data_IF_779538946010
#
_entry.id   IF_779538946010
#
_cell.length_a   1.000
_cell.length_b   1.000
_cell.length_c   1.000
_cell.angle_alpha   90.00
_cell.angle_beta   90.00
_cell.angle_gamma   90.00
#
_symmetry.space_group_name_H-M   'P 1'
#
loop_
_entity.id
_entity.type
_entity.pdbx_description
1 polymer ?
#
# COMPACT_ATOMS: atom_id res chain seq x y z
N UNK A 1 -14.56 13.98 -13.72
CA UNK A 1 -12.59 13.68 -14.75
C UNK A 1 -12.54 14.82 -13.03
N UNK A 2 -12.15 14.45 -11.93
CA UNK A 2 -11.47 15.06 -11.12
C UNK A 2 -9.75 14.87 -11.42
N UNK A 3 -9.04 16.64 -11.81
CA UNK A 3 -8.14 16.06 -11.88
C UNK A 3 -7.46 16.98 -10.20
N UNK A 4 -6.44 15.55 -10.41
CA UNK A 4 -5.52 15.65 -9.29
C UNK A 4 -4.86 17.17 -9.19
N UNK A 5 -4.75 18.56 -8.89
CA UNK A 5 -5.00 19.73 -8.86
C UNK A 5 -4.45 19.64 -7.13
N UNK A 6 -3.91 19.04 -6.51
CA UNK A 6 -3.34 19.17 -5.60
C UNK A 6 -1.80 18.89 -6.01
N UNK A 7 -0.62 19.80 -5.26
CA UNK A 7 0.76 20.14 -4.84
C UNK A 7 0.88 18.68 -3.99
N UNK A 8 0.49 17.83 -3.03
CA UNK A 8 0.28 16.67 -2.42
C UNK A 8 -0.76 15.75 -2.70
N UNK A 9 -0.49 14.39 -2.54
CA UNK A 9 -1.14 13.38 -3.32
C UNK A 9 -0.56 12.40 -1.70
N UNK A 10 -1.77 12.03 -1.09
CA UNK A 10 -2.07 10.95 -0.16
C UNK A 10 -2.23 9.81 -0.41
N UNK A 11 -1.74 8.92 -0.75
CA UNK A 11 -2.10 6.69 -0.63
C UNK A 11 -2.11 6.75 0.89
N UNK A 12 -3.25 6.37 1.00
CA UNK A 12 -3.41 5.47 2.41
C UNK A 12 -2.82 4.12 2.32
N UNK A 13 -1.71 4.10 2.64
CA UNK A 13 -1.26 2.26 3.26
C UNK A 13 -1.72 1.36 3.95
N UNK A 14 -3.03 1.43 4.84
CA UNK A 14 -3.14 1.07 5.83
C UNK A 14 -4.01 0.07 6.15
N UNK A 15 -4.77 -0.27 4.47
CA UNK A 15 -5.12 -1.91 4.14
C UNK A 15 -4.29 -2.80 3.39
N UNK A 16 -3.62 -3.08 4.22
CA UNK A 16 -2.65 -4.02 3.97
C UNK A 16 -2.40 -5.29 4.73
N UNK A 17 -2.42 -6.41 4.29
CA UNK A 17 -2.02 -7.70 5.37
C UNK A 17 -0.89 -7.73 5.89
N UNK A 18 0.23 -6.72 5.24
CA UNK A 18 1.46 -7.00 6.21
C UNK A 18 1.22 -5.99 7.54
N UNK A 19 0.63 -5.20 7.57
CA UNK A 19 0.50 -4.24 8.85
C UNK A 19 0.36 -5.23 10.03
N UNK A 20 1.31 -4.63 10.92
CA UNK A 20 1.31 -5.19 12.24
C UNK A 20 0.93 -4.28 13.07
N UNK A 21 0.62 -4.82 14.20
CA UNK A 21 0.77 -4.21 15.68
C UNK A 21 1.71 -4.90 16.58
N UNK A 22 2.36 -4.53 17.77
CA UNK A 22 2.73 -5.08 18.72
C UNK A 22 1.98 -5.78 19.94
N UNK A 23 1.85 -6.71 20.44
CA UNK A 23 1.60 -7.20 21.12
C UNK A 23 0.96 -6.59 22.55
N UNK A 24 2.07 -5.64 22.78
CA UNK A 24 1.98 -4.12 23.41
C UNK A 24 0.86 -3.51 23.39
N UNK A 25 0.57 -3.29 22.28
CA UNK A 25 -0.97 -2.13 21.70
C UNK A 25 -2.15 -2.44 23.06
N UNK A 26 -2.31 -0.85 23.10
CA UNK A 26 -3.58 -0.40 23.70
C UNK A 26 -4.65 -1.35 23.46
N UNK A 27 -4.94 -1.93 21.92
CA UNK A 27 -6.09 -2.44 20.99
C UNK A 27 -6.43 -3.66 21.36
N UNK A 28 -5.19 -4.30 22.08
CA UNK A 28 -5.09 -5.62 22.21
C UNK A 28 -5.62 -5.55 23.82
N UNK A 29 -6.82 -6.44 23.88
CA UNK A 29 -7.38 -6.52 24.86
C UNK A 29 -7.76 -8.28 25.19
N UNK A 30 -7.87 -8.55 26.59
CA UNK A 30 -8.45 -9.68 26.56
C UNK A 30 -10.02 -9.46 27.54
N UNK A 31 -10.70 -10.18 26.71
CA UNK A 31 -12.10 -10.43 26.87
C UNK A 31 -12.91 -11.69 27.40
N UNK A 32 -13.64 -12.27 28.70
CA UNK A 32 -14.19 -13.46 28.57
C UNK A 32 -12.65 -14.61 28.51
N UNK A 33 -11.60 -14.37 28.71
CA UNK A 33 -10.64 -15.56 28.26
C UNK A 33 -10.48 -15.26 26.76
N UNK A 34 -10.48 -14.71 26.20
CA UNK A 34 -10.45 -14.78 24.69
C UNK A 34 -9.62 -13.51 24.53
N UNK A 35 -8.63 -13.26 23.83
CA UNK A 35 -7.46 -12.12 23.08
C UNK A 35 -7.82 -11.73 22.20
N UNK A 36 -8.39 -10.19 21.57
CA UNK A 36 -8.96 -9.98 20.80
C UNK A 36 -8.55 -8.06 20.67
N UNK A 37 -8.62 -7.62 19.62
CA UNK A 37 -8.72 -6.41 19.23
C UNK A 37 -9.52 -5.19 19.64
N UNK A 38 -10.02 -4.32 20.78
CA UNK A 38 -10.87 -3.76 20.79
C UNK A 38 -10.77 -2.32 19.95
N UNK A 39 -12.18 -1.72 19.62
CA UNK A 39 -11.97 -1.29 18.74
C UNK A 39 -13.35 0.02 18.83
N UNK A 40 -13.07 0.74 18.58
CA UNK A 40 -14.39 1.71 18.43
C UNK A 40 -14.82 1.90 16.74
N UNK A 41 -16.17 1.51 16.20
CA UNK A 41 -16.62 1.31 14.81
C UNK A 41 -16.76 2.75 14.99
N UNK A 42 -16.86 3.38 13.47
CA UNK A 42 -17.26 4.58 13.12
C UNK A 42 -18.50 5.30 13.61
N UNK A 43 -19.68 4.40 14.15
CA UNK A 43 -20.98 4.85 14.53
C UNK A 43 -20.71 5.46 16.47
N UNK A 44 -19.89 4.77 16.47
CA UNK A 44 -19.12 4.92 18.26
C UNK A 44 -19.23 3.51 18.73
N UNK A 45 -19.61 2.39 18.31
CA UNK A 45 -19.88 1.53 19.04
C UNK A 45 -18.76 0.67 19.50
N UNK A 46 -18.90 0.11 20.54
CA UNK A 46 -17.33 -0.53 21.41
C UNK A 46 -17.65 -2.48 20.76
N UNK A 47 -16.27 -2.56 20.16
CA UNK A 47 -16.64 -3.67 19.23
C UNK A 47 -15.39 -4.23 19.78
N UNK A 48 -14.94 -5.93 19.60
CA UNK A 48 -14.05 -6.95 19.79
C UNK A 48 -14.05 -7.63 18.78
N UNK A 49 -12.81 -7.76 18.02
CA UNK A 49 -12.32 -8.65 17.19
C UNK A 49 -11.57 -9.51 17.86
N UNK A 50 -11.95 -10.94 17.67
CA UNK A 50 -11.11 -12.18 18.28
C UNK A 50 -10.12 -12.23 17.82
N UNK A 51 -8.70 -12.74 18.19
CA UNK A 51 -7.51 -13.38 17.40
C UNK A 51 -8.18 -15.04 17.24
N UNK A 52 -7.88 -14.98 15.93
CA UNK A 52 -7.95 -16.69 15.44
C UNK A 52 -6.88 -17.51 15.94
N UNK A 53 -6.98 -18.71 16.44
CA UNK A 53 -6.11 -19.46 16.97
C UNK A 53 -4.65 -19.68 15.83
N UNK A 54 -5.18 -19.86 14.69
CA UNK A 54 -4.03 -19.74 13.33
C UNK A 54 -3.32 -18.52 13.62
N UNK A 55 -3.78 -17.53 13.75
CA UNK A 55 -2.84 -16.18 14.01
C UNK A 55 -2.14 -16.70 15.22
N UNK A 56 -2.46 -16.81 16.52
CA UNK A 56 -1.68 -17.41 17.84
C UNK A 56 -0.70 -18.20 17.37
N UNK A 57 -0.70 -19.62 16.92
CA UNK A 57 0.14 -20.49 16.37
C UNK A 57 0.66 -19.79 15.47
N UNK A 58 0.63 -18.73 14.66
CA UNK A 58 1.92 -17.62 13.55
C UNK A 58 2.96 -17.17 14.13
N UNK A 59 4.17 -17.01 13.19
CA UNK A 59 5.35 -16.51 13.59
C UNK A 59 5.70 -15.41 13.87
N UNK A 60 4.78 -14.82 13.58
CA UNK A 60 4.39 -13.45 13.97
C UNK A 60 3.77 -12.83 15.07
N UNK A 61 3.38 -13.36 15.66
CA UNK A 61 2.55 -13.63 17.23
C UNK A 61 3.60 -13.92 18.00
N UNK A 62 4.67 -15.17 17.73
CA UNK A 62 5.24 -15.60 18.42
C UNK A 62 6.21 -14.56 18.46
N UNK A 63 6.83 -13.68 17.40
CA UNK A 63 7.53 -12.72 17.56
C UNK A 63 7.11 -11.16 18.14
N UNK A 64 5.70 -11.22 18.83
CA UNK A 64 4.86 -10.03 19.21
C UNK A 64 4.14 -9.45 18.15
N UNK A 65 4.28 -9.55 17.04
CA UNK A 65 3.17 -8.55 16.47
C UNK A 65 1.84 -9.50 16.00
N UNK A 66 1.21 -9.05 15.78
CA UNK A 66 -0.54 -9.22 15.30
C UNK A 66 -0.49 -8.69 13.79
N UNK A 67 -0.45 -9.27 13.06
CA UNK A 67 -1.17 -9.10 11.45
C UNK A 67 -2.69 -8.42 11.41
N UNK A 68 -3.45 -7.33 11.79
CA UNK A 68 -4.80 -7.10 12.31
C UNK A 68 -5.05 -6.77 10.88
N UNK A 69 -4.43 -6.23 9.61
CA UNK A 69 -5.21 -6.32 8.98
C UNK A 69 -5.66 -7.38 7.93
N UNK A 70 -4.81 -8.55 8.07
CA UNK A 70 -5.01 -10.35 7.75
C UNK A 70 -5.67 -10.83 8.47
N UNK A 71 -5.81 -10.52 9.99
CA UNK A 71 -6.88 -10.99 10.83
C UNK A 71 -8.31 -10.83 10.37
N UNK A 72 -8.71 -9.17 10.06
CA UNK A 72 -9.78 -8.95 9.28
C UNK A 72 -10.24 -9.52 8.25
N UNK A 73 -8.99 -9.28 7.43
CA UNK A 73 -9.64 -9.64 5.89
C UNK A 73 -10.14 -11.41 6.10
N UNK A 74 -9.26 -12.51 6.75
CA UNK A 74 -9.52 -13.50 7.02
C UNK A 74 -11.11 -13.69 7.67
N UNK A 75 -11.49 -13.05 8.72
CA UNK A 75 -12.50 -13.05 9.65
C UNK A 75 -13.57 -12.60 8.72
N UNK A 76 -13.50 -11.55 8.28
CA UNK A 76 -14.60 -10.92 7.12
C UNK A 76 -15.18 -11.72 6.01
N UNK A 77 -14.14 -13.24 5.29
CA UNK A 77 -14.42 -13.37 4.54
C UNK A 77 -15.33 -14.91 4.96
N UNK A 78 -15.08 -15.49 5.87
CA UNK A 78 -15.13 -16.50 7.05
C UNK A 78 -17.41 -16.23 6.77
N UNK A 79 -17.82 -17.30 6.73
CA UNK A 79 -19.26 -17.42 7.09
C UNK A 79 -19.92 -17.03 8.40
N UNK A 80 -18.86 -16.87 9.46
CA UNK A 80 -18.88 -17.09 10.76
C UNK A 80 -19.57 -15.42 11.35
N UNK A 81 -20.43 -15.75 12.76
CA UNK A 81 -20.85 -14.56 13.13
C UNK A 81 -19.69 -13.02 13.38
N UNK A 82 -18.77 -13.47 13.49
CA UNK A 82 -17.59 -12.51 13.82
C UNK A 82 -17.39 -11.75 12.61
N UNK A 83 -17.74 -12.11 10.95
CA UNK A 83 -17.26 -11.95 9.75
C UNK A 83 -17.97 -10.07 9.75
N UNK A 84 -18.77 -9.84 10.48
CA UNK A 84 -19.60 -8.17 10.20
C UNK A 84 -19.05 -7.49 11.10
N UNK A 85 -18.05 -8.03 12.38
CA UNK A 85 -17.11 -7.31 13.40
C UNK A 85 -16.18 -6.96 12.50
N UNK A 86 -15.31 -7.78 11.52
CA UNK A 86 -14.11 -7.70 10.59
C UNK A 86 -13.94 -6.72 9.72
N UNK A 87 -15.50 -6.48 9.50
CA UNK A 87 -16.04 -5.42 8.37
C UNK A 87 -16.14 -4.14 8.84
N UNK A 88 -16.47 -3.95 9.87
CA UNK A 88 -16.20 -2.70 10.65
C UNK A 88 -14.90 -2.16 11.36
N UNK A 89 -13.92 -3.07 11.68
CA UNK A 89 -12.76 -3.03 11.81
C UNK A 89 -12.08 -2.50 10.44
N UNK A 90 -12.40 -2.85 9.27
CA UNK A 90 -11.91 -2.48 8.17
C UNK A 90 -12.45 -1.56 7.71
N UNK A 91 -13.56 -0.97 7.81
CA UNK A 91 -14.51 0.14 7.73
C UNK A 91 -13.91 1.46 8.69
N UNK A 92 -13.57 1.29 9.65
CA UNK A 92 -12.49 1.93 10.50
C UNK A 92 -11.21 2.47 10.06
N UNK A 93 -11.08 1.33 9.69
CA UNK A 93 -9.41 1.82 9.00
C UNK A 93 -9.34 2.59 7.50
N UNK A 94 -10.49 2.52 6.59
CA UNK A 94 -10.78 3.40 5.37
C UNK A 94 -11.40 4.87 6.16
N UNK A 95 -12.10 4.72 7.36
CA UNK A 95 -12.46 5.83 7.57
C UNK A 95 -11.54 7.03 8.06
N UNK A 96 -10.35 5.99 8.93
CA UNK A 96 -9.21 6.96 9.56
C UNK A 96 -8.45 7.42 8.22
N UNK A 97 -8.18 6.58 7.22
CA UNK A 97 -7.33 7.13 6.49
C UNK A 97 -8.43 8.49 5.18
N UNK A 98 -9.28 8.29 5.19
CA UNK A 98 -10.26 9.43 4.37
C UNK A 98 -10.09 10.80 5.40
N UNK A 99 -10.16 10.19 6.89
CA UNK A 99 -10.03 11.69 7.84
C UNK A 99 -8.62 12.17 7.68
N UNK A 100 -7.47 11.70 7.34
CA UNK A 100 -6.42 11.92 7.00
C UNK A 100 -5.82 12.24 5.49
N UNK A 101 -7.32 13.23 4.89
CA UNK A 101 -6.84 13.32 3.42
C UNK A 101 -6.40 12.60 2.39
N UNK A 102 -6.58 11.53 2.67
CA UNK A 102 -6.32 10.05 2.18
C UNK A 102 -6.98 10.25 0.38
N UNK A 103 -6.43 10.10 -0.47
CA UNK A 103 -6.89 10.47 -2.22
C UNK A 103 -6.65 9.03 -2.95
N UNK A 104 -6.30 8.46 -2.61
CA UNK A 104 -6.30 6.52 -2.61
C UNK A 104 -6.42 5.51 -1.79
N UNK A 105 -6.57 4.60 -1.62
CA UNK A 105 -6.91 3.81 -0.86
C UNK A 105 -6.16 2.74 -1.11
N UNK A 106 -4.80 2.54 -1.14
CA UNK A 106 -4.57 1.12 -1.32
C UNK A 106 -4.50 0.49 -0.75
N UNK A 107 -4.43 -0.78 -1.09
CA UNK A 107 -5.17 -2.46 -0.90
C UNK A 107 -3.76 -3.51 -1.29
N UNK A 108 -3.60 -4.24 -0.19
CA UNK A 108 -2.74 -5.48 -0.44
C UNK A 108 -3.10 -6.89 0.16
N UNK A 109 -3.12 -7.94 -0.28
CA UNK A 109 -3.29 -9.42 0.15
C UNK A 109 -2.00 -10.14 0.14
N UNK A 110 -0.76 -9.85 -0.35
CA UNK A 110 0.42 -10.69 -0.43
C UNK A 110 0.63 -11.39 0.63
N UNK A 111 0.63 -10.68 1.84
CA UNK A 111 0.97 -11.79 3.35
C UNK A 111 -0.69 -12.51 3.74
N UNK A 112 -1.36 -12.08 2.91
CA UNK A 112 -2.79 -12.96 3.28
C UNK A 112 -2.60 -14.76 3.59
N UNK A 113 -1.90 -15.28 2.43
CA UNK A 113 -1.79 -16.78 2.25
C UNK A 113 -0.32 -16.99 1.19
N UNK A 114 0.51 -17.98 0.92
CA UNK A 114 0.78 -18.89 0.02
C UNK A 114 0.43 -19.09 -1.35
N UNK A 115 -0.88 -19.74 -0.72
CA UNK A 115 -1.84 -20.07 -1.89
C UNK A 115 -2.52 -19.30 -2.72
N UNK A 116 -2.00 -18.87 -4.23
CA UNK A 116 -2.82 -18.06 -5.18
C UNK A 116 -3.94 -17.85 -4.95
N UNK A 117 -4.52 -18.66 -5.02
CA UNK A 117 -6.13 -19.21 -5.44
C UNK A 117 -6.68 -18.23 -3.98
N UNK A 118 -6.44 -18.09 -3.14
CA UNK A 118 -6.84 -17.94 -1.48
C UNK A 118 -6.30 -16.07 -1.57
N UNK A 119 -5.21 -16.17 -2.08
CA UNK A 119 -4.61 -14.51 -2.40
C UNK A 119 -5.92 -13.81 -3.26
N UNK A 120 -5.87 -14.64 -4.61
CA UNK A 120 -6.99 -13.88 -5.71
C UNK A 120 -8.20 -13.66 -5.10
N UNK A 121 -8.80 -14.67 -4.09
CA UNK A 121 -10.41 -14.87 -3.58
C UNK A 121 -10.26 -13.28 -2.79
N UNK A 122 -9.19 -12.80 -2.09
CA UNK A 122 -9.30 -12.30 -1.02
C UNK A 122 -8.78 -10.96 -1.28
N UNK A 123 -8.28 -10.67 -2.87
CA UNK A 123 -7.83 -9.81 -3.54
C UNK A 123 -9.22 -9.41 -3.83
N UNK A 124 -10.11 -9.71 -4.38
CA UNK A 124 -11.35 -9.32 -4.94
C UNK A 124 -12.31 -9.22 -4.03
N UNK A 125 -12.34 -10.19 -2.99
CA UNK A 125 -13.42 -9.66 -1.46
C UNK A 125 -12.74 -8.54 -0.94
N UNK A 126 -11.72 -8.43 -0.95
CA UNK A 126 -10.97 -6.73 -0.47
C UNK A 126 -11.82 -5.67 -1.07
N UNK A 127 -11.16 -5.72 -2.29
CA UNK A 127 -11.58 -4.43 -3.12
C UNK A 127 -13.19 -4.34 -3.37
N UNK A 128 -14.11 -5.22 -3.22
CA UNK A 128 -15.50 -5.08 -3.31
C UNK A 128 -15.61 -4.76 -2.18
N UNK A 129 -15.29 -4.96 -0.54
CA UNK A 129 -15.61 -4.41 0.71
C UNK A 129 -15.22 -2.91 0.52
N UNK A 130 -14.22 -2.30 0.39
CA UNK A 130 -13.32 -1.47 0.31
C UNK A 130 -14.54 -0.24 -0.43
N UNK A 131 -14.80 -0.73 -1.91
CA UNK A 131 -15.68 0.30 -2.34
C UNK A 131 -17.12 -0.19 -1.86
N UNK A 132 -17.28 -0.65 -1.28
CA UNK A 132 -18.80 -0.38 -0.57
C UNK A 132 -18.71 0.34 0.44
N UNK A 133 -17.13 0.98 1.48
CA UNK A 133 -17.04 1.74 2.34
C UNK A 133 -16.40 3.15 2.05
N UNK A 134 -15.84 3.03 0.99
CA UNK A 134 -15.09 4.57 -0.14
C UNK A 134 -15.67 4.92 -0.96
N UNK A 135 -15.95 6.34 -1.76
CA UNK A 135 -15.78 6.48 -3.39
C UNK A 135 -14.70 6.77 -3.92
N UNK A 136 -13.08 6.91 -3.01
CA UNK A 136 -12.13 7.03 -3.29
C UNK A 136 -11.29 6.29 -4.23
N UNK A 137 -11.12 6.32 -5.12
CA UNK A 137 -10.56 5.66 -5.95
C UNK A 137 -9.38 4.53 -5.76
N UNK A 138 -9.04 3.22 -5.55
CA UNK A 138 -8.21 1.91 -5.26
C UNK A 138 -6.87 1.92 -5.82
N UNK A 139 -5.89 2.17 -5.00
CA UNK A 139 -4.75 1.61 -5.20
C UNK A 139 -4.54 0.35 -5.23
N UNK A 140 -4.03 -0.29 -6.16
CA UNK A 140 -4.01 -1.58 -6.09
C UNK A 140 -2.64 -2.11 -5.85
N UNK A 141 -1.99 -2.85 -4.91
CA UNK A 141 -0.86 -3.03 -4.82
C UNK A 141 -0.22 -4.59 -4.12
N UNK A 142 1.01 -5.09 -5.14
CA UNK A 142 0.98 -6.41 -5.03
C UNK A 142 2.55 -6.86 -5.70
N UNK A 143 3.30 -7.49 -5.51
CA UNK A 143 4.36 -7.67 -5.56
C UNK A 143 4.27 -9.11 -6.81
N UNK A 144 3.12 -9.41 -6.93
CA UNK A 144 2.57 -10.00 -8.09
C UNK A 144 1.74 -9.43 -9.19
N UNK A 145 1.95 -9.37 -10.37
CA UNK A 145 1.39 -8.45 -11.41
C UNK A 145 -0.16 -9.30 -12.04
N UNK A 146 -0.50 -10.80 -11.49
CA UNK A 146 -1.74 -11.77 -11.49
C UNK A 146 -2.69 -11.01 -10.68
N UNK A 147 -2.17 -11.11 -9.80
CA UNK A 147 -2.30 -10.16 -8.06
C UNK A 147 -3.31 -9.18 -8.59
N UNK A 148 -2.50 -7.62 -9.25
CA UNK A 148 -2.42 -6.60 -9.49
C UNK A 148 -3.99 -7.13 -10.62
N UNK A 149 -4.06 -7.99 -11.46
CA UNK A 149 -4.74 -7.65 -12.71
C UNK A 149 -6.44 -8.54 -11.72
N UNK A 150 -6.13 -8.95 -10.86
CA UNK A 150 -7.21 -9.51 -9.74
C UNK A 150 -7.95 -8.56 -9.08
N UNK A 151 -7.66 -7.68 -8.99
CA UNK A 151 -7.57 -6.54 -8.13
C UNK A 151 -8.46 -5.47 -8.95
N UNK A 152 -7.43 -4.91 -10.09
CA UNK A 152 -7.95 -4.31 -11.10
C UNK A 152 -9.77 -4.42 -11.77
N UNK A 153 -9.76 -6.08 -12.15
CA UNK A 153 -10.87 -6.61 -12.13
C UNK A 153 -12.01 -6.75 -11.75
N UNK A 154 -11.86 -6.57 -10.26
CA UNK A 154 -12.71 -5.81 -9.06
C UNK A 154 -12.94 -4.65 -9.04
N UNK A 155 -12.54 -3.75 -9.44
CA UNK A 155 -13.23 -2.50 -9.81
C UNK A 155 -14.25 -2.33 -10.72
N UNK A 156 -15.37 -1.66 -9.72
CA UNK A 156 -16.48 -1.37 -10.40
C UNK A 156 -16.69 -0.77 -11.29
N UNK A 157 -17.55 -1.05 -12.47
CA UNK A 157 -17.75 -0.21 -13.41
C UNK A 157 -18.25 1.60 -13.01
N UNK A 158 -17.77 2.67 -13.49
CA UNK A 158 -18.31 4.09 -13.02
C UNK A 158 -17.03 4.53 -11.73
N UNK A 159 -16.80 3.30 -11.04
CA UNK A 159 -15.68 3.77 -10.06
C UNK A 159 -14.36 4.96 -10.58
N UNK A 160 -14.30 5.54 -9.57
CA UNK A 160 -12.85 7.00 -9.83
C UNK A 160 -11.75 5.60 -10.09
N UNK A 161 -10.85 6.19 -11.24
CA UNK A 161 -9.77 5.71 -11.81
C UNK A 161 -8.42 5.06 -10.84
N UNK A 162 -8.68 4.08 -10.92
CA UNK A 162 -7.53 3.21 -10.00
C UNK A 162 -6.12 3.46 -9.92
N UNK A 163 -4.78 3.35 -9.44
CA UNK A 163 -3.61 3.59 -9.20
C UNK A 163 -2.86 1.65 -9.59
N UNK A 164 -2.50 1.75 -10.26
CA UNK A 164 -1.45 0.54 -10.12
C UNK A 164 -0.25 0.70 -9.47
N UNK A 165 0.00 -0.13 -8.56
CA UNK A 165 1.19 -0.11 -7.52
C UNK A 165 1.59 -1.45 -7.43
N UNK A 166 2.40 -1.91 -8.26
CA UNK A 166 3.58 -1.07 -9.19
C UNK A 166 4.16 -1.73 -10.38
N UNK A 167 4.68 -1.10 -11.21
CA UNK A 167 5.68 -1.72 -12.05
C UNK A 167 7.05 -1.36 -12.03
N UNK A 168 7.80 -2.44 -12.42
CA UNK A 168 9.26 -2.55 -12.46
C UNK A 168 10.17 -2.86 -13.35
N UNK A 169 10.99 -2.60 -13.66
CA UNK A 169 12.31 -3.45 -14.55
C UNK A 169 12.21 -4.93 -14.95
N UNK A 170 11.91 -5.41 -13.45
CA UNK A 170 11.72 -6.86 -13.41
C UNK A 170 10.15 -7.19 -13.98
N UNK A 171 9.12 -6.14 -14.00
CA UNK A 171 7.63 -6.76 -14.09
C UNK A 171 6.74 -5.21 -14.64
N UNK A 172 7.59 -5.12 -16.16
CA UNK A 172 7.43 -4.05 -17.30
C UNK A 172 6.32 -4.82 -17.64
N UNK A 173 5.59 -6.02 -17.20
CA UNK A 173 4.11 -6.00 -18.16
C UNK A 173 3.41 -5.48 -17.55
N UNK A 174 3.01 -5.22 -15.99
CA UNK A 174 2.46 -4.61 -15.26
C UNK A 174 2.17 -2.82 -15.97
N UNK A 175 3.01 -2.43 -16.82
CA UNK A 175 2.40 -1.52 -18.36
C UNK A 175 1.09 -1.51 -18.53
N UNK A 176 1.13 -2.76 -19.23
CA UNK A 176 0.32 -3.14 -20.33
C UNK A 176 -0.84 -3.39 -19.13
N UNK A 177 -0.66 -3.81 -18.13
CA UNK A 177 -2.29 -3.67 -17.11
C UNK A 177 -2.70 -2.76 -17.16
N UNK A 178 -1.85 -1.80 -16.82
CA UNK A 178 -1.98 -0.05 -16.43
C UNK A 178 -2.97 0.35 -18.04
N UNK A 179 -2.29 0.11 -19.37
CA UNK A 179 -2.71 0.49 -20.07
C UNK A 179 -4.06 -0.43 -20.93
N UNK A 180 -4.10 -1.33 -20.10
CA UNK A 180 -5.29 -2.37 -20.50
C UNK A 180 -6.60 -1.46 -19.82
N UNK A 181 -6.86 -1.52 -18.34
CA UNK A 181 -7.37 -0.96 -17.19
C UNK A 181 -7.53 0.40 -17.31
N UNK A 182 -6.85 1.02 -18.07
CA UNK A 182 -7.08 3.04 -17.79
C UNK A 182 -6.72 3.45 -16.74
N UNK A 183 -5.11 2.94 -15.75
CA UNK A 183 -5.08 3.15 -14.46
C UNK A 183 -3.95 4.59 -14.80
N UNK A 184 -3.69 4.46 -13.40
CA UNK A 184 -2.60 5.59 -12.78
C UNK A 184 -1.52 4.47 -12.89
N UNK A 185 -0.11 4.50 -12.96
CA UNK A 185 0.69 3.55 -12.37
C UNK A 185 1.51 4.07 -11.69
N UNK A 186 2.12 3.31 -10.12
CA UNK A 186 3.63 3.73 -10.13
C UNK A 186 4.75 3.12 -10.29
N UNK A 187 5.43 3.88 -10.88
CA UNK A 187 6.98 3.15 -11.38
C UNK A 187 7.97 2.98 -10.29
N UNK A 188 8.69 1.79 -10.13
CA UNK A 188 9.85 2.22 -9.04
C UNK A 188 11.26 1.89 -9.62
N UNK A 189 12.04 2.62 -9.10
CA UNK A 189 13.62 2.47 -9.81
C UNK A 189 14.68 1.25 -9.18
N UNK A 190 13.82 0.70 -9.22
CA UNK A 190 13.87 -0.87 -9.02
C UNK A 190 15.03 -1.13 -10.58
N UNK A 191 15.99 -1.77 -9.97
CA UNK A 191 16.30 -2.53 -11.40
C UNK A 191 15.84 -4.03 -11.11
N UNK A 192 16.57 -4.55 -12.52
CA UNK A 192 15.77 -5.93 -13.52
C UNK A 192 16.25 -7.08 -12.39
N UNK A 193 17.58 -6.89 -11.66
CA UNK A 193 18.17 -7.84 -10.79
C UNK A 193 18.42 -7.65 -9.13
N UNK A 194 18.22 -6.64 -9.09
CA UNK A 194 18.92 -6.04 -7.63
C UNK A 194 18.26 -4.47 -7.91
N UNK A 195 18.14 -4.25 -6.67
CA UNK A 195 18.23 -2.91 -5.67
C UNK A 195 19.16 -1.61 -6.69
N UNK A 196 18.85 -0.57 -6.85
CA UNK A 196 19.96 0.73 -7.28
C UNK A 196 20.75 0.93 -5.60
N UNK A 197 22.02 0.88 -6.12
CA UNK A 197 23.16 1.38 -5.08
C UNK A 197 23.19 2.82 -4.80
N UNK A 198 22.74 3.71 -5.84
CA UNK A 198 23.16 5.09 -5.65
C UNK A 198 22.24 6.02 -6.53
N UNK A 199 22.12 7.53 -6.37
CA UNK A 199 21.02 8.25 -6.68
C UNK A 199 20.86 7.91 -8.63
N UNK A 200 22.77 7.78 -9.58
CA UNK A 200 22.75 7.58 -10.57
C UNK A 200 21.42 6.51 -11.14
N UNK A 201 22.00 5.27 -10.51
CA UNK A 201 21.37 4.25 -10.68
C UNK A 201 19.61 4.23 -10.53
N UNK A 202 19.28 5.10 -9.27
CA UNK A 202 17.68 5.36 -9.52
C UNK A 202 17.17 5.88 -10.78
N UNK A 203 18.06 7.20 -11.07
CA UNK A 203 17.52 7.67 -12.16
C UNK A 203 17.63 7.45 -13.72
N UNK A 204 18.44 6.52 -13.49
CA UNK A 204 18.55 5.43 -14.92
C UNK A 204 17.42 4.22 -14.96
N UNK A 205 17.42 4.04 -14.03
CA UNK A 205 16.31 2.71 -13.77
C UNK A 205 14.71 3.60 -14.17
N UNK A 206 14.52 4.49 -13.05
CA UNK A 206 13.11 5.33 -13.41
C UNK A 206 13.01 5.95 -14.60
N UNK A 207 13.81 6.22 -15.61
CA UNK A 207 13.94 6.78 -16.74
C UNK A 207 13.69 5.64 -17.91
N UNK A 208 14.48 4.79 -17.68
CA UNK A 208 13.43 3.53 -18.59
C UNK A 208 12.48 3.33 -17.98
N UNK A 209 11.93 3.03 -16.78
CA UNK A 209 10.47 2.47 -16.64
C UNK A 209 9.66 3.92 -17.49
N UNK A 210 9.70 4.68 -17.47
CA UNK A 210 9.06 6.39 -17.81
C UNK A 210 8.90 5.98 -19.00
N UNK A 211 9.88 5.92 -19.88
CA UNK A 211 9.86 6.01 -21.07
C UNK A 211 9.19 4.52 -21.69
N UNK A 212 9.34 3.60 -21.12
CA UNK A 212 8.75 2.20 -21.46
C UNK A 212 7.19 2.67 -21.25
N UNK A 213 6.89 3.13 -20.75
CA UNK A 213 5.29 4.23 -20.05
C UNK A 213 4.87 4.59 -21.09
N UNK A 214 6.08 5.40 -21.50
CA UNK A 214 5.31 6.61 -22.80
C UNK A 214 5.57 5.60 -23.76
N UNK A 215 5.94 4.87 -24.29
CA UNK A 215 5.92 4.39 -25.31
C UNK A 215 4.77 3.21 -25.36
N UNK A 216 3.92 3.05 -24.41
CA UNK A 216 2.69 2.56 -24.49
C UNK A 216 1.29 3.45 -24.61
N UNK A 217 1.47 4.25 -24.74
CA UNK A 217 0.77 5.68 -24.82
C UNK A 217 0.07 6.07 -23.27
N UNK A 218 1.01 5.58 -22.42
CA UNK A 218 0.21 6.33 -20.83
C UNK A 218 0.87 7.84 -20.74
N UNK A 219 0.28 8.74 -20.46
CA UNK A 219 0.62 9.76 -20.06
C UNK A 219 1.38 10.22 -19.27
N UNK A 220 2.81 11.13 -19.03
CA UNK A 220 2.95 11.53 -18.71
C UNK A 220 2.24 11.90 -17.11
N UNK A 221 1.49 12.46 -17.03
CA UNK A 221 0.75 12.89 -15.67
C UNK A 221 -0.18 11.86 -15.22
N UNK A 222 -0.04 10.74 -15.53
CA UNK A 222 -0.57 9.98 -14.81
C UNK A 222 0.83 8.76 -14.27
N UNK A 223 2.00 8.97 -14.05
CA UNK A 223 2.97 8.31 -14.19
C UNK A 223 3.73 8.65 -12.59
N UNK A 224 3.79 7.86 -11.79
CA UNK A 224 4.10 8.34 -10.13
C UNK A 224 5.55 7.25 -10.52
N UNK A 225 6.79 8.25 -9.80
CA UNK A 225 7.44 7.69 -10.12
C UNK A 225 8.32 7.55 -8.31
N UNK A 226 8.30 6.48 -7.96
CA UNK A 226 9.02 5.86 -6.75
C UNK A 226 10.65 5.68 -6.49
N UNK A 227 11.23 6.85 -6.40
CA UNK A 227 13.08 6.35 -6.51
C UNK A 227 13.42 5.40 -5.92
N UNK A 228 12.48 5.16 -4.75
CA UNK A 228 12.89 3.52 -3.39
C UNK A 228 13.89 4.78 -2.01
N UNK A 229 12.70 5.01 -1.17
CA UNK A 229 13.56 5.37 0.04
C UNK A 229 13.79 4.61 0.84
N UNK A 230 15.47 4.17 1.41
CA UNK A 230 15.97 2.96 2.01
C UNK A 230 15.96 3.51 3.12
N UNK A 231 15.84 3.16 4.35
CA UNK A 231 16.16 3.03 5.59
C UNK A 231 18.16 4.04 5.93
N UNK A 232 18.24 4.91 6.49
CA UNK A 232 18.96 6.09 6.83
C UNK A 232 20.36 5.33 7.63
N UNK A 233 19.54 3.86 8.40
CA UNK A 233 19.84 2.67 9.80
C UNK A 233 21.05 1.95 9.27
N UNK A 234 20.43 1.20 7.78
CA UNK A 234 21.25 0.72 7.40
C UNK A 234 22.71 1.68 6.49
N UNK A 235 22.12 2.26 5.58
CA UNK A 235 23.53 3.54 5.00
C UNK A 235 22.95 5.14 5.24
N UNK A 236 23.96 5.79 5.73
CA UNK A 236 23.74 7.12 5.90
C UNK A 236 23.37 7.89 4.63
N UNK A 237 23.97 7.48 3.85
CA UNK A 237 23.66 7.77 2.04
C UNK A 237 22.25 7.96 1.40
N UNK A 238 21.71 6.88 1.62
CA UNK A 238 20.37 6.41 1.24
C UNK A 238 19.56 7.56 0.92
N UNK A 239 18.94 8.53 2.14
CA UNK A 239 18.14 9.58 2.14
C UNK A 239 19.02 10.49 1.10
N UNK A 240 20.05 10.91 0.70
CA UNK A 240 20.46 12.05 -0.46
C UNK A 240 20.27 11.43 -1.09
N UNK A 241 20.66 9.98 -1.40
CA UNK A 241 20.36 9.54 -2.54
C UNK A 241 19.11 9.66 -3.38
N UNK A 242 18.13 9.14 -2.28
CA UNK A 242 16.59 9.55 -2.76
C UNK A 242 16.39 11.09 -3.25
N UNK A 243 17.04 11.62 -2.44
CA UNK A 243 16.60 13.15 -2.47
C UNK A 243 17.82 13.85 -3.66
N UNK A 244 18.53 13.16 -4.18
CA UNK A 244 19.24 13.44 -5.65
C UNK A 244 18.62 12.97 -6.60
N UNK A 245 17.77 11.17 -6.36
CA UNK A 245 17.24 10.68 -7.44
C UNK A 245 15.81 11.81 -8.11
N UNK A 246 14.90 12.28 -6.84
CA UNK A 246 13.94 13.04 -7.15
C UNK A 246 15.01 14.70 -7.87
N UNK A 247 15.50 14.98 -7.85
CA UNK A 247 15.79 16.16 -8.56
C UNK A 247 16.59 15.90 -10.21
N UNK A 248 17.01 14.48 -9.87
CA UNK A 248 17.60 14.08 -11.00
C UNK A 248 16.05 13.74 -12.44
N UNK A 249 15.27 13.00 -11.80
CA UNK A 249 13.93 12.73 -12.24
C UNK A 249 13.44 13.71 -13.04
N UNK A 250 13.35 14.78 -11.70
CA UNK A 250 12.42 15.96 -12.36
C UNK A 250 13.12 16.96 -13.47
N UNK A 251 14.20 16.79 -12.99
CA UNK A 251 15.46 17.64 -14.45
C UNK A 251 15.30 17.19 -15.70
N UNK A 252 14.87 15.52 -15.64
CA UNK A 252 15.13 15.16 -17.02
C UNK A 252 13.56 14.84 -17.63
N UNK A 253 12.14 14.56 -17.12
CA UNK A 253 11.29 14.80 -17.14
C UNK A 253 10.14 15.99 -16.98
N UNK A 254 11.31 17.13 -16.22
CA UNK A 254 10.22 18.21 -16.04
C UNK A 254 9.17 18.18 -15.10
N UNK A 255 8.56 19.44 -14.48
CA UNK A 255 7.97 19.84 -12.80
C UNK A 255 6.30 18.41 -13.35
N UNK A 256 6.17 18.23 -14.60
CA UNK A 256 4.82 17.78 -14.41
C UNK A 256 4.99 16.04 -14.21
N UNK A 257 6.42 15.15 -14.02
CA UNK A 257 6.38 14.22 -13.24
C UNK A 257 6.02 13.83 -12.22
N UNK A 258 4.92 13.01 -11.33
CA UNK A 258 4.53 12.81 -10.01
C UNK A 258 5.86 12.29 -9.50
N UNK A 259 6.33 12.46 -8.49
CA UNK A 259 7.22 11.89 -7.68
C UNK A 259 6.19 10.94 -6.01
N UNK A 260 6.65 9.99 -6.16
CA UNK A 260 5.63 8.87 -4.80
C UNK A 260 6.66 8.20 -4.12
N UNK A 261 6.54 7.66 -2.92
CA UNK A 261 7.39 6.83 -1.97
C UNK A 261 6.68 6.87 -0.67
N UNK A 262 7.05 5.58 0.02
CA UNK A 262 7.21 5.29 1.43
C UNK A 262 8.30 5.91 1.88
N UNK A 263 8.02 6.88 2.10
CA UNK A 263 8.82 8.15 2.57
C UNK A 263 9.24 7.80 4.25
N UNK A 264 8.33 7.73 4.78
CA UNK A 264 8.61 6.41 5.91
C UNK A 264 9.60 5.37 6.03
N UNK A 265 9.97 4.98 5.43
CA UNK A 265 11.13 3.77 5.04
C UNK A 265 12.33 4.73 5.43
N UNK A 266 12.89 5.73 5.90
CA UNK A 266 13.64 6.86 5.69
C UNK A 266 14.14 6.52 7.51
N UNK A 267 12.95 6.07 8.17
CA UNK A 267 13.53 6.17 9.56
C UNK A 267 13.57 5.18 9.63
N UNK A 268 13.25 3.98 8.76
CA UNK A 268 13.26 2.33 9.64
C UNK A 268 14.35 1.98 10.62
N UNK A 269 13.90 1.21 11.76
CA UNK A 269 15.26 0.85 12.68
C UNK A 269 16.00 1.93 13.47
N UNK A 270 15.03 3.25 13.71
CA UNK A 270 15.63 4.20 14.24
C UNK A 270 14.50 5.10 14.90
N UNK A 271 14.79 5.11 16.30
CA UNK A 271 14.02 6.13 17.31
C UNK A 271 13.67 7.37 16.98
N UNK A 272 12.40 7.70 17.62
CA UNK A 272 11.85 9.03 16.86
C UNK A 272 11.41 9.46 15.64
N UNK A 273 10.85 8.30 15.03
CA UNK A 273 10.78 7.83 13.29
C UNK A 273 9.91 9.54 12.88
N UNK A 274 8.88 10.09 13.63
CA UNK A 274 7.94 11.29 13.13
C UNK A 274 9.18 12.56 12.92
N UNK A 275 9.94 13.09 14.14
CA UNK A 275 10.84 13.55 13.72
C UNK A 275 11.66 13.17 12.14
N UNK A 276 11.94 12.83 11.99
CA UNK A 276 12.82 11.86 10.60
C UNK A 276 11.81 12.15 9.59
N UNK A 277 10.97 11.60 9.86
CA UNK A 277 10.01 11.32 8.66
C UNK A 277 9.84 13.08 8.09
N UNK A 278 9.07 14.01 9.27
CA UNK A 278 9.15 15.23 9.26
C UNK A 278 10.26 16.12 8.97
N UNK A 279 11.35 16.03 8.83
CA UNK A 279 12.24 16.31 8.41
C UNK A 279 12.93 16.29 7.16
N UNK A 280 12.43 14.63 6.42
CA UNK A 280 12.82 14.00 5.56
C UNK A 280 11.97 14.76 4.14
N UNK A 281 10.41 15.08 4.49
CA UNK A 281 9.17 15.68 3.83
C UNK A 281 9.32 17.17 3.37
N UNK A 282 10.07 18.05 4.38
CA UNK A 282 10.34 19.28 3.87
C UNK A 282 11.92 19.77 3.72
#
# INVERSE_FOLDING_TARGET
MGELNRDFVVIGENIHTTRAITTKSSSLVEQGGVEGLAFKAVNGTDLFLPLSEELKAGQDYRQKRIKHVKLAVEAGMSEDGIAAVAIEYLRKIVFDQEGADALYLDVNVDEISVDPAHQARAMRWLVDQVQDMSQLPLSIDSSSVELIRTGLEAIRDGAERPLLNSASLERVEGLDLAREFNTRVIVTSAGQSAMPDDADERIDNASQMVEATLKRGIDLADVFVDPLVFPIAVDSSYGLDSLSAIRGIRKRFGSGIRITGGMSNVSFGIPKRSVINTVFLV
#
